data_IF_811008617806
#
_entry.id   IF_811008617806
#
_cell.length_a   1.000
_cell.length_b   1.000
_cell.length_c   1.000
_cell.angle_alpha   90.00
_cell.angle_beta   90.00
_cell.angle_gamma   90.00
#
_symmetry.space_group_name_H-M   'P 1'
#
loop_
_entity.id
_entity.type
_entity.pdbx_description
1 polymer ?
#
# COMPACT_ATOMS: atom_id res chain seq x y z
N UNK A 1 -9.43 3.26 15.31
CA UNK A 1 -8.07 2.08 14.79
C UNK A 1 -8.01 2.36 13.91
N UNK A 2 -6.73 3.04 12.98
CA UNK A 2 -6.70 2.74 11.88
C UNK A 2 -5.09 1.54 11.44
N UNK A 3 -5.15 0.16 11.03
CA UNK A 3 -4.04 -0.50 11.61
C UNK A 3 -2.89 -0.64 11.02
N UNK A 4 -3.17 0.38 9.64
CA UNK A 4 -2.33 0.86 8.76
C UNK A 4 -2.34 2.34 8.61
N UNK A 5 -1.63 3.42 8.69
CA UNK A 5 -1.47 4.67 8.82
C UNK A 5 -0.46 5.00 7.91
N UNK A 6 -0.16 4.87 6.78
CA UNK A 6 1.32 5.46 6.18
C UNK A 6 1.76 6.89 6.35
N UNK A 7 0.86 7.67 5.68
CA UNK A 7 0.86 8.80 5.76
C UNK A 7 0.88 9.57 7.32
N UNK A 8 0.20 9.25 8.22
CA UNK A 8 1.12 9.32 9.66
C UNK A 8 2.61 9.26 10.15
N UNK A 9 3.05 8.11 9.65
CA UNK A 9 4.43 7.71 9.81
C UNK A 9 4.96 8.29 9.19
N UNK A 10 4.50 9.39 8.28
CA UNK A 10 5.63 10.04 7.52
C UNK A 10 5.20 12.07 8.00
N UNK A 11 4.64 11.75 8.49
CA UNK A 11 4.04 13.39 9.42
C UNK A 11 4.62 13.28 10.38
N UNK A 12 5.17 12.39 10.88
CA UNK A 12 6.23 12.49 12.18
C UNK A 12 7.79 12.49 11.83
N UNK A 13 7.95 12.64 10.45
CA UNK A 13 9.68 12.21 10.24
C UNK A 13 9.61 13.91 9.83
N UNK A 14 11.10 14.95 10.60
CA UNK A 14 11.44 16.24 10.09
C UNK A 14 11.67 15.92 8.98
N UNK A 15 11.27 16.15 7.46
CA UNK A 15 11.77 16.68 6.23
C UNK A 15 11.32 18.00 5.63
N UNK A 16 12.34 18.79 5.04
CA UNK A 16 11.60 20.25 4.70
C UNK A 16 10.78 20.40 3.82
N UNK A 17 10.52 19.24 2.58
CA UNK A 17 9.85 19.04 1.73
C UNK A 17 8.27 18.07 1.97
N UNK A 18 7.95 18.72 3.52
CA UNK A 18 6.70 17.83 3.99
C UNK A 18 5.32 17.94 3.08
N UNK A 19 5.20 18.34 2.36
CA UNK A 19 3.84 18.47 1.76
C UNK A 19 3.67 17.82 0.67
N UNK A 20 4.62 17.73 -0.60
CA UNK A 20 4.12 16.48 -1.73
C UNK A 20 4.58 15.21 -1.52
N UNK A 21 5.28 14.94 -0.70
CA UNK A 21 4.90 13.67 -0.44
C UNK A 21 4.55 12.70 0.74
N UNK A 22 3.95 14.04 1.70
CA UNK A 22 2.75 13.50 1.94
C UNK A 22 1.46 13.63 1.53
N UNK A 23 1.55 14.33 0.60
CA UNK A 23 0.35 13.84 -0.13
C UNK A 23 0.22 13.11 -1.27
N UNK A 24 1.63 12.19 -1.84
CA UNK A 24 1.56 11.46 -2.49
C UNK A 24 1.71 9.93 -1.91
N UNK A 25 1.54 10.15 -0.37
CA UNK A 25 1.64 8.84 0.50
C UNK A 25 0.19 8.84 0.73
N UNK A 26 -0.27 10.00 0.89
CA UNK A 26 -1.98 9.65 0.86
C UNK A 26 -2.81 9.32 -0.11
N UNK A 27 -2.93 9.84 -1.14
CA UNK A 27 -2.77 9.42 -2.51
C UNK A 27 -2.64 7.54 -2.36
N UNK A 28 -1.73 7.52 -2.43
CA UNK A 28 -1.55 5.81 -2.15
C UNK A 28 -2.23 5.35 -1.50
N UNK A 29 -2.33 5.47 0.04
CA UNK A 29 -2.97 5.36 1.31
C UNK A 29 -4.70 4.87 0.53
N UNK A 30 -5.22 6.16 0.11
CA UNK A 30 -6.57 6.27 -0.77
C UNK A 30 -7.30 5.16 -1.63
N UNK A 31 -5.80 5.02 -2.62
CA UNK A 31 -5.79 4.17 -3.34
C UNK A 31 -5.89 2.82 -3.49
N UNK A 32 -5.34 2.35 -1.81
CA UNK A 32 -5.10 0.99 -1.70
C UNK A 32 -6.06 0.52 -0.65
N UNK A 33 -6.96 1.31 -0.16
CA UNK A 33 -7.97 0.74 0.80
C UNK A 33 -9.15 0.34 0.05
N UNK A 34 -9.40 0.97 -1.26
CA UNK A 34 -10.94 0.40 -1.99
C UNK A 34 -10.41 -0.75 -2.48
N UNK A 35 -9.28 -0.94 -3.01
CA UNK A 35 -8.73 -2.35 -3.86
C UNK A 35 -8.59 -3.12 -3.01
N UNK A 36 -8.34 -3.16 -1.24
CA UNK A 36 -7.97 -3.80 -0.28
C UNK A 36 -9.20 -4.40 0.32
N UNK A 37 -10.43 -3.48 0.60
CA UNK A 37 -11.63 -4.32 0.71
C UNK A 37 -12.13 -4.90 -0.51
N UNK A 38 -12.16 -4.39 -1.35
CA UNK A 38 -12.51 -5.21 -2.82
C UNK A 38 -11.83 -7.10 -2.72
N UNK A 39 -10.81 -6.79 -2.59
CA UNK A 39 -9.91 -8.23 -2.83
C UNK A 39 -10.51 -9.19 -1.57
N UNK A 40 -10.50 -8.65 -0.12
CA UNK A 40 -11.44 -8.89 0.69
C UNK A 40 -12.82 -9.71 0.94
N UNK A 41 -13.46 -9.17 0.07
CA UNK A 41 -14.51 -9.25 0.03
C UNK A 41 -14.55 -9.99 -1.20
N UNK A 42 -14.10 -10.33 -2.54
CA UNK A 42 -13.80 -11.87 -3.36
C UNK A 42 -13.68 -13.01 -2.94
N UNK A 43 -12.54 -12.56 -1.52
CA UNK A 43 -11.72 -13.64 -1.08
C UNK A 43 -12.72 -14.37 -0.36
N UNK A 44 -13.47 -13.86 0.54
CA UNK A 44 -14.42 -13.74 1.54
C UNK A 44 -15.64 -15.33 1.06
N UNK A 45 -16.31 -14.09 -0.14
CA UNK A 45 -17.65 -14.52 -1.20
C UNK A 45 -17.39 -15.42 -2.04
N UNK A 46 -15.49 -15.66 -2.04
CA UNK A 46 -15.69 -17.24 -3.03
C UNK A 46 -15.18 -18.22 -2.37
N UNK A 47 -14.83 -18.10 -0.63
CA UNK A 47 -15.24 -19.38 -0.06
C UNK A 47 -16.19 -19.31 0.75
N UNK A 48 -17.20 -18.57 0.90
CA UNK A 48 -18.56 -18.93 1.12
C UNK A 48 -19.28 -19.50 0.01
N UNK A 49 -19.18 -19.13 -1.30
CA UNK A 49 -19.34 -19.97 -2.32
C UNK A 49 -18.79 -21.41 -2.75
N UNK A 50 -17.52 -21.58 -2.47
CA UNK A 50 -16.97 -23.17 -2.03
C UNK A 50 -17.95 -23.79 -0.78
N UNK A 51 -17.76 -23.53 0.03
CA UNK A 51 -19.15 -23.85 1.32
C UNK A 51 -20.13 -24.58 1.03
N UNK A 52 -21.07 -23.54 0.06
CA UNK A 52 -22.16 -23.48 -0.53
C UNK A 52 -21.98 -24.97 -1.80
N UNK A 53 -21.24 -24.86 -2.16
CA UNK A 53 -20.89 -26.00 -3.29
C UNK A 53 -20.60 -27.21 -3.00
N UNK A 54 -19.84 -27.51 -1.92
CA UNK A 54 -19.37 -28.61 -1.19
C UNK A 54 -20.97 -29.50 -0.98
N UNK A 55 -22.16 -28.46 -0.71
CA UNK A 55 -23.66 -29.40 -0.50
C UNK A 55 -24.40 -29.36 -1.18
N UNK A 56 -23.88 -28.39 -2.55
CA UNK A 56 -25.17 -27.82 -3.44
C UNK A 56 -24.92 -28.55 -4.63
N UNK A 57 -23.59 -27.84 -5.57
CA UNK A 57 -23.32 -28.00 -6.91
C UNK A 57 -21.89 -28.00 -6.91
N UNK A 58 -21.10 -28.80 -7.17
CA UNK A 58 -19.67 -28.46 -7.69
C UNK A 58 -18.87 -27.25 -8.59
N UNK A 59 -20.28 -26.74 -9.69
CA UNK A 59 -19.84 -25.57 -10.15
C UNK A 59 -19.84 -24.37 -9.56
N UNK A 60 -20.50 -24.13 -8.59
CA UNK A 60 -20.22 -23.42 -7.10
C UNK A 60 -18.84 -23.30 -6.72
N UNK A 61 -18.17 -24.73 -6.44
CA UNK A 61 -17.27 -25.16 -5.67
C UNK A 61 -16.20 -24.76 -6.59
N UNK A 62 -16.13 -24.52 -8.24
CA UNK A 62 -15.20 -24.42 -8.82
C UNK A 62 -15.00 -22.30 -9.03
N UNK A 63 -16.07 -21.73 -9.45
CA UNK A 63 -16.28 -20.55 -9.38
C UNK A 63 -15.86 -19.85 -8.03
N UNK A 64 -16.48 -20.34 -7.01
CA UNK A 64 -16.08 -19.68 -5.46
C UNK A 64 -14.14 -19.98 -5.18
N UNK A 65 -14.04 -20.80 -5.75
CA UNK A 65 -12.05 -21.51 -5.64
C UNK A 65 -11.55 -20.23 -6.54
N UNK A 66 -12.17 -20.15 -7.86
CA UNK A 66 -11.47 -18.92 -8.56
C UNK A 66 -11.43 -17.48 -8.07
N UNK A 67 -13.13 -17.10 -7.51
CA UNK A 67 -13.03 -15.76 -6.78
C UNK A 67 -11.86 -15.76 -5.50
N UNK A 68 -12.11 -16.71 -4.77
CA UNK A 68 -11.02 -16.60 -3.66
C UNK A 68 -9.69 -16.41 -4.24
N UNK A 69 -9.01 -16.95 -4.99
CA UNK A 69 -7.89 -17.22 -5.58
C UNK A 69 -7.35 -15.61 -6.08
N UNK A 70 -8.62 -15.25 -6.97
CA UNK A 70 -8.59 -13.59 -7.54
C UNK A 70 -8.36 -12.67 -6.42
N UNK A 71 -8.96 -12.81 -5.30
CA UNK A 71 -9.11 -11.76 -4.44
C UNK A 71 -7.73 -12.35 -3.67
N UNK A 72 -7.56 -13.14 -3.81
CA UNK A 72 -5.55 -13.66 -3.14
C UNK A 72 -4.64 -13.04 -3.69
N UNK A 73 -4.92 -13.20 -5.50
CA UNK A 73 -4.05 -12.72 -6.19
C UNK A 73 -3.58 -10.68 -5.90
N UNK A 74 -4.90 -10.24 -6.22
CA UNK A 74 -5.31 -8.86 -5.82
C UNK A 74 -4.66 -8.56 -4.56
N UNK A 75 -4.75 -9.56 -3.35
CA UNK A 75 -4.40 -8.49 -2.25
C UNK A 75 -3.10 -8.65 -2.42
N UNK A 76 -2.06 -9.59 -2.88
CA UNK A 76 -0.70 -9.75 -2.63
C UNK A 76 0.26 -8.59 -3.86
N UNK A 77 -0.49 -8.42 -4.98
CA UNK A 77 -0.42 -7.42 -5.86
C UNK A 77 -0.60 -6.35 -5.60
N UNK A 78 -1.72 -6.07 -4.23
CA UNK A 78 -1.54 -4.26 -4.06
C UNK A 78 -0.51 -4.21 -2.83
N UNK A 79 -0.43 -5.61 -2.08
CA UNK A 79 0.96 -5.42 -1.05
C UNK A 79 2.32 -4.82 -2.13
N UNK A 80 2.60 -5.65 -2.72
CA UNK A 80 3.69 -5.46 -3.84
C UNK A 80 3.75 -4.28 -4.31
N UNK A 81 2.53 -3.37 -4.90
CA UNK A 81 2.45 -2.52 -5.47
C UNK A 81 2.74 -0.86 -4.67
N UNK A 82 1.89 -0.90 -3.37
CA UNK A 82 2.14 -0.55 -2.27
C UNK A 82 3.33 -0.16 -1.40
N UNK A 83 3.94 -1.42 -1.13
CA UNK A 83 6.16 -1.73 -0.89
C UNK A 83 6.66 -0.85 -1.83
N UNK A 84 6.72 -1.71 -3.03
CA UNK A 84 7.02 -0.53 -4.18
C UNK A 84 7.50 1.26 -4.54
N UNK A 85 6.22 1.42 -3.89
CA UNK A 85 5.91 2.82 -4.54
C UNK A 85 6.43 3.87 -2.90
N UNK A 86 5.84 2.93 -1.48
CA UNK A 86 6.91 3.42 -0.29
C UNK A 86 7.70 3.24 -0.51
N UNK A 87 8.46 2.46 -1.21
CA UNK A 87 9.96 2.16 -0.90
C UNK A 87 10.89 3.29 -2.10
N UNK A 88 10.35 3.52 -2.83
CA UNK A 88 10.32 4.61 -3.94
C UNK A 88 10.44 5.61 -3.05
N UNK A 89 9.46 6.39 -2.51
CA UNK A 89 9.16 7.67 -1.62
C UNK A 89 10.47 7.70 -1.04
N UNK A 90 10.65 6.57 0.14
CA UNK A 90 11.83 6.93 0.82
C UNK A 90 12.74 6.75 0.49
N UNK A 91 13.30 6.37 -0.74
CA UNK A 91 14.75 6.30 -1.12
C UNK A 91 15.13 7.62 -1.81
N UNK A 92 13.77 8.68 -2.41
CA UNK A 92 13.73 9.67 -2.84
C UNK A 92 13.90 10.83 -1.51
N UNK A 93 13.22 10.37 -0.80
CA UNK A 93 13.57 11.42 0.79
C UNK A 93 14.96 11.80 1.15
N UNK A 94 15.15 10.30 1.29
CA UNK A 94 16.72 9.94 1.60
C UNK A 94 18.18 10.83 1.39
N UNK A 95 17.92 10.81 -0.44
CA UNK A 95 18.65 11.44 -1.29
C UNK A 95 18.15 12.96 -1.33
N UNK A 96 17.30 13.29 -1.15
CA UNK A 96 16.85 14.59 -0.76
C UNK A 96 17.64 15.33 0.41
N UNK A 97 16.98 14.54 1.40
CA UNK A 97 17.65 15.13 2.93
C UNK A 97 19.25 15.21 2.94
N UNK A 98 20.10 14.57 2.19
CA UNK A 98 21.25 13.89 2.01
C UNK A 98 21.95 15.14 1.29
N UNK A 99 21.27 15.47 0.05
CA UNK A 99 21.65 16.85 -0.29
C UNK A 99 21.81 17.97 0.00
N UNK A 100 20.16 17.95 0.84
CA UNK A 100 20.42 19.12 1.78
C UNK A 100 21.16 19.26 2.80
N UNK A 101 21.74 18.52 3.56
CA UNK A 101 22.61 18.35 4.23
C UNK A 101 24.14 19.10 3.72
N UNK A 102 24.65 18.27 2.65
CA UNK A 102 25.72 18.75 2.16
C UNK A 102 25.51 19.87 1.63
N UNK A 103 24.92 20.56 1.31
CA UNK A 103 24.27 21.98 0.88
C UNK A 103 24.73 23.26 2.05
N UNK A 104 24.06 22.86 3.38
CA UNK A 104 24.16 23.61 4.78
C UNK A 104 26.02 23.59 5.11
N UNK A 105 26.48 22.08 5.03
CA UNK A 105 28.13 22.09 4.87
C UNK A 105 28.98 22.93 4.15
N UNK A 106 28.08 23.03 2.80
CA UNK A 106 28.95 24.21 1.63
C UNK A 106 28.80 25.62 2.33
N UNK A 107 27.69 26.06 2.43
CA UNK A 107 27.81 27.25 3.23
C UNK A 107 27.88 27.88 4.15
N UNK A 108 28.10 26.41 5.14
CA UNK A 108 28.90 26.94 6.43
C UNK A 108 30.39 26.79 6.26
N UNK A 109 30.96 26.41 5.63
CA UNK A 109 32.30 26.70 4.92
C UNK A 109 32.57 27.74 4.31
N UNK A 110 31.95 28.73 3.47
CA UNK A 110 32.18 29.77 2.76
C UNK A 110 32.28 31.45 3.67
N UNK A 111 31.71 30.89 4.92
CA UNK A 111 31.73 31.96 5.86
C UNK A 111 32.67 31.78 6.83
#
# INVERSE_FOLDING_TARGET
MRWFNWSEAYRQRPVMTGGEMLEAVEKLEHGYWPWLILAVVLHVFGLCLMLAGCFLDTRLLVVGGVMALDGSILNCTLKVVAHTRLQGLQIMMQTENRIQQELRRVDAMEL
#
